data_IF_774044475148
#
_entry.id   IF_774044475148
#
_cell.length_a   1.000
_cell.length_b   1.000
_cell.length_c   1.000
_cell.angle_alpha   90.00
_cell.angle_beta   90.00
_cell.angle_gamma   90.00
#
_symmetry.space_group_name_H-M   'P 1'
#
loop_
_entity.id
_entity.type
_entity.pdbx_description
1 polymer ?
#
# COMPACT_ATOMS: atom_id res chain seq x y z
N UNK A 1 -0.21 -14.35 27.76
CA UNK A 1 -1.13 -13.76 27.59
C UNK A 1 -1.33 -13.00 26.17
N UNK A 2 -2.60 -13.36 25.99
CA UNK A 2 -3.23 -12.94 24.74
C UNK A 2 -3.33 -11.33 24.25
N UNK A 3 -2.44 -10.51 23.74
CA UNK A 3 -3.12 -9.12 23.85
C UNK A 3 -4.08 -8.36 24.10
N UNK A 4 -5.00 -8.11 24.36
CA UNK A 4 -6.33 -7.59 24.18
C UNK A 4 -5.68 -5.66 23.54
N UNK A 5 -5.35 -6.10 22.60
CA UNK A 5 -5.57 -4.61 21.20
C UNK A 5 -6.80 -4.24 21.78
N UNK A 6 -7.18 -2.55 21.95
CA UNK A 6 -8.02 -2.11 21.42
C UNK A 6 -8.61 -2.24 20.44
N UNK A 7 -10.02 -2.58 20.14
CA UNK A 7 -10.66 -2.66 19.16
C UNK A 7 -10.23 -1.34 18.40
N UNK A 8 -9.76 -1.48 16.75
CA UNK A 8 -9.92 -0.32 15.87
C UNK A 8 -10.89 0.82 16.00
N UNK A 9 -10.71 2.11 16.23
CA UNK A 9 -12.07 2.80 16.05
C UNK A 9 -12.72 2.98 14.85
N UNK A 10 -13.89 3.39 15.41
CA UNK A 10 -15.18 2.97 14.34
C UNK A 10 -14.52 3.41 13.07
N UNK A 11 -14.00 4.53 13.02
CA UNK A 11 -13.36 5.43 11.31
C UNK A 11 -12.09 4.71 10.79
N UNK A 12 -11.32 4.14 11.72
CA UNK A 12 -10.25 3.28 11.30
C UNK A 12 -10.01 2.31 10.43
N UNK A 13 -11.64 1.32 11.10
CA UNK A 13 -12.16 0.18 10.69
C UNK A 13 -12.54 0.68 9.38
N UNK A 14 -14.16 1.69 9.52
CA UNK A 14 -14.40 2.26 7.82
C UNK A 14 -13.47 2.57 6.93
N UNK A 15 -12.29 3.35 7.08
CA UNK A 15 -11.39 3.86 6.37
C UNK A 15 -10.91 2.24 5.82
N UNK A 16 -10.47 1.24 6.73
CA UNK A 16 -9.64 0.17 6.12
C UNK A 16 -10.75 -0.73 4.89
N UNK A 17 -12.58 -0.80 5.49
CA UNK A 17 -13.49 -1.05 4.63
C UNK A 17 -13.29 -0.88 3.61
N UNK A 18 -13.19 0.67 3.45
CA UNK A 18 -13.68 0.88 1.87
C UNK A 18 -12.19 1.09 1.15
N UNK A 19 -10.73 0.70 2.07
CA UNK A 19 -9.62 0.12 0.85
C UNK A 19 -10.04 -1.58 0.46
N UNK A 20 -10.06 -2.18 1.44
CA UNK A 20 -10.13 -3.57 0.90
C UNK A 20 -11.80 -4.11 0.26
N UNK A 21 -12.69 -3.53 1.15
CA UNK A 21 -14.15 -4.26 0.03
C UNK A 21 -14.51 -2.80 -0.77
N UNK A 22 -14.20 -1.79 -0.41
CA UNK A 22 -14.87 -0.86 -1.40
C UNK A 22 -13.91 -0.60 -2.62
N UNK A 23 -12.51 -0.58 -3.02
CA UNK A 23 -11.39 -0.93 -3.86
C UNK A 23 -11.18 -1.81 -4.52
N UNK A 24 -11.15 -2.70 -3.57
CA UNK A 24 -10.16 -4.07 -3.79
C UNK A 24 -11.27 -5.15 -4.73
N UNK A 25 -12.09 -5.40 -3.23
CA UNK A 25 -13.02 -6.20 -4.18
C UNK A 25 -14.15 -5.92 -5.19
N UNK A 26 -14.66 -4.46 -4.37
CA UNK A 26 -15.54 -3.77 -5.53
C UNK A 26 -14.82 -3.77 -7.21
N UNK A 27 -13.41 -3.48 -7.76
CA UNK A 27 -12.76 -3.54 -8.69
C UNK A 27 -13.26 -5.42 -9.07
N UNK A 28 -12.88 -5.87 -8.44
CA UNK A 28 -12.67 -7.23 -9.11
C UNK A 28 -14.08 -8.20 -9.28
N UNK A 29 -15.26 -7.43 -8.06
CA UNK A 29 -16.71 -8.23 -8.63
C UNK A 29 -16.59 -7.29 -9.79
N UNK A 30 -16.68 -5.87 -10.00
CA UNK A 30 -16.43 -4.94 -11.13
C UNK A 30 -16.78 -6.02 -12.44
N UNK A 31 -15.14 -6.31 -12.88
CA UNK A 31 -14.49 -6.93 -13.80
C UNK A 31 -15.37 -8.19 -13.93
N UNK A 32 -15.40 -8.74 -13.02
CA UNK A 32 -16.37 -10.72 -12.41
C UNK A 32 -17.87 -10.38 -13.84
N UNK A 33 -18.33 -9.45 -12.99
CA UNK A 33 -19.72 -9.16 -13.70
C UNK A 33 -19.88 -9.19 -14.88
N UNK A 34 -18.41 -8.73 -15.60
CA UNK A 34 -18.95 -8.33 -17.14
C UNK A 34 -18.16 -9.53 -17.98
N UNK A 35 -17.83 -10.28 -17.40
CA UNK A 35 -16.75 -11.59 -17.43
C UNK A 35 -15.35 -11.67 -18.25
N UNK A 36 -14.36 -10.02 -17.58
CA UNK A 36 -13.58 -9.91 -17.57
C UNK A 36 -12.76 -10.29 -16.55
N UNK A 37 -12.29 -11.79 -16.42
CA UNK A 37 -11.34 -12.36 -15.34
C UNK A 37 -10.13 -11.75 -15.18
N UNK A 38 -9.37 -11.16 -16.13
CA UNK A 38 -8.00 -10.78 -16.14
C UNK A 38 -8.04 -9.99 -15.46
N UNK A 39 -8.99 -8.66 -15.68
CA UNK A 39 -9.53 -7.94 -14.92
C UNK A 39 -9.89 -7.85 -13.66
N UNK A 40 -10.81 -8.66 -13.51
CA UNK A 40 -11.02 -9.04 -12.21
C UNK A 40 -9.66 -9.88 -10.75
N UNK A 41 -8.85 -10.59 -11.59
CA UNK A 41 -7.81 -10.68 -11.10
C UNK A 41 -6.54 -10.00 -10.43
N UNK A 42 -6.41 -8.81 -11.85
CA UNK A 42 -5.40 -7.95 -11.96
C UNK A 42 -4.95 -7.94 -13.25
N UNK A 43 -4.82 -6.89 -14.06
CA UNK A 43 -4.06 -6.87 -15.49
C UNK A 43 -2.68 -6.49 -15.30
N UNK A 44 -1.55 -6.96 -15.85
CA UNK A 44 -0.05 -6.56 -15.45
C UNK A 44 -0.23 -5.07 -15.45
N UNK A 45 0.74 -4.93 -14.66
CA UNK A 45 0.88 -3.53 -13.78
C UNK A 45 0.28 -3.15 -13.12
N UNK A 46 -1.19 -3.32 -12.78
CA UNK A 46 -2.19 -2.80 -11.96
C UNK A 46 -2.25 -2.19 -10.25
N UNK A 47 -1.36 -3.14 -9.82
CA UNK A 47 -0.97 -3.10 -8.36
C UNK A 47 -1.00 -1.67 -7.89
N UNK A 48 0.40 -0.92 -8.62
CA UNK A 48 0.96 -0.21 -8.12
C UNK A 48 -0.63 1.10 -8.23
N UNK A 49 -1.10 1.14 -9.25
CA UNK A 49 -2.49 2.09 -9.17
C UNK A 49 -3.15 1.68 -8.30
N UNK A 50 -3.86 0.31 -8.19
CA UNK A 50 -5.22 -0.13 -7.52
C UNK A 50 -4.60 0.29 -5.62
N UNK A 51 -3.49 -0.32 -5.28
CA UNK A 51 -3.42 0.17 -3.75
C UNK A 51 -3.42 1.67 -3.40
N UNK A 52 -2.61 2.25 -4.41
CA UNK A 52 -2.73 4.10 -4.41
C UNK A 52 -3.79 4.14 -4.74
N UNK A 53 -4.89 4.01 -5.21
CA UNK A 53 -6.25 4.84 -5.24
C UNK A 53 -6.92 3.94 -3.67
N UNK A 54 -7.08 2.66 -3.41
CA UNK A 54 -7.23 2.45 -2.04
C UNK A 54 -6.69 3.30 -1.21
N UNK A 55 -5.71 3.43 -1.44
CA UNK A 55 -4.89 4.40 0.15
C UNK A 55 -5.46 5.86 -0.08
N UNK A 56 -5.21 6.69 -1.44
CA UNK A 56 -6.05 7.68 -1.67
C UNK A 56 -7.89 7.95 -1.03
N UNK A 57 -8.48 7.03 -1.78
CA UNK A 57 -10.07 6.55 -0.99
C UNK A 57 -9.81 6.93 0.15
N UNK A 58 -8.91 6.31 0.95
CA UNK A 58 -9.05 5.99 2.46
C UNK A 58 -9.13 7.38 3.18
N UNK A 59 -8.02 8.01 2.49
CA UNK A 59 -7.01 9.60 3.27
C UNK A 59 -8.59 10.67 2.96
N UNK A 60 -9.36 10.51 1.68
CA UNK A 60 -10.47 11.32 1.31
C UNK A 60 -11.26 10.98 2.34
N UNK A 61 -11.56 9.86 2.46
CA UNK A 61 -12.52 9.40 3.70
C UNK A 61 -12.33 9.79 5.09
N UNK A 62 -10.88 9.82 5.46
CA UNK A 62 -10.72 10.53 6.83
C UNK A 62 -10.48 11.75 6.76
N UNK A 63 -10.68 12.57 5.37
CA UNK A 63 -9.98 14.11 5.79
C UNK A 63 -8.73 14.27 5.80
N UNK A 64 -7.48 13.36 5.83
CA UNK A 64 -6.18 13.89 5.68
C UNK A 64 -5.59 12.82 4.83
N UNK A 65 -4.80 13.60 3.87
CA UNK A 65 -3.71 12.44 3.29
C UNK A 65 -2.52 12.25 4.72
N UNK A 66 -2.25 10.87 4.20
CA UNK A 66 -1.04 10.13 4.54
C UNK A 66 0.41 9.54 3.74
N UNK A 67 1.07 10.03 4.25
CA UNK A 67 2.64 9.23 3.38
C UNK A 67 2.56 7.36 3.74
N UNK A 68 2.03 7.00 3.08
CA UNK A 68 1.58 5.86 2.36
C UNK A 68 2.80 4.93 1.89
N UNK A 69 3.97 4.47 2.51
CA UNK A 69 4.84 3.36 2.03
C UNK A 69 6.34 4.10 2.39
N UNK A 70 6.44 5.26 2.39
CA UNK A 70 7.77 5.82 2.84
C UNK A 70 8.84 4.87 3.59
N UNK A 71 8.37 4.09 4.74
CA UNK A 71 8.95 3.42 5.21
C UNK A 71 9.39 2.05 4.31
N UNK A 72 8.68 1.85 3.64
CA UNK A 72 9.22 0.19 3.26
C UNK A 72 10.42 1.02 1.74
N UNK A 73 10.29 2.28 1.57
CA UNK A 73 10.94 2.77 0.48
C UNK A 73 12.62 2.74 0.84
N UNK A 74 12.60 3.03 2.91
CA UNK A 74 13.94 3.09 3.26
C UNK A 74 14.43 1.98 3.88
N UNK A 75 13.75 0.67 4.21
CA UNK A 75 13.72 -0.44 4.29
C UNK A 75 14.99 -0.94 2.98
N UNK A 76 13.86 -1.21 1.64
CA UNK A 76 14.36 -1.85 0.67
C UNK A 76 15.53 -1.09 0.58
N UNK A 77 16.05 0.69 0.22
CA UNK A 77 17.23 1.24 0.29
C UNK A 77 18.20 0.90 1.60
N UNK A 78 17.65 0.59 2.82
CA UNK A 78 19.05 -0.06 3.23
C UNK A 78 19.33 -1.67 3.83
N UNK A 79 18.63 -2.44 2.50
CA UNK A 79 18.55 -3.79 2.07
C UNK A 79 19.62 -4.02 1.68
N UNK A 80 19.13 -2.79 0.00
CA UNK A 80 20.27 -2.87 -0.73
C UNK A 80 21.58 -2.19 -0.61
N UNK A 81 21.66 -1.52 0.61
CA UNK A 81 22.87 -0.29 0.40
C UNK A 81 22.71 0.77 0.12
N UNK A 82 22.07 1.21 -0.73
CA UNK A 82 21.75 2.63 -1.10
C UNK A 82 22.10 3.58 -0.44
N UNK A 83 22.86 3.60 0.83
CA UNK A 83 23.66 4.79 1.71
C UNK A 83 24.89 4.59 1.75
N UNK A 84 24.91 3.55 0.78
CA UNK A 84 26.57 3.97 0.45
C UNK A 84 27.05 2.66 1.51
N UNK A 85 26.45 1.28 1.75
CA UNK A 85 26.90 -0.03 2.35
C UNK A 85 26.53 -1.19 2.08
N UNK A 86 27.28 -1.85 1.84
CA UNK A 86 26.97 -3.35 1.28
C UNK A 86 25.33 -3.73 1.46
N UNK A 87 24.89 -4.39 0.48
CA UNK A 87 23.56 -4.99 1.02
C UNK A 87 23.61 -5.61 2.30
N UNK A 88 22.11 -5.51 3.29
CA UNK A 88 22.31 -5.79 4.44
C UNK A 88 20.76 -7.25 4.92
N UNK A 89 21.07 -7.70 5.78
CA UNK A 89 20.27 -8.85 5.94
C UNK A 89 19.34 -8.24 6.94
N UNK A 90 18.14 -9.11 7.11
CA UNK A 90 16.96 -8.88 8.49
C UNK A 90 17.06 -8.25 9.33
N UNK A 91 18.38 -8.77 10.01
CA UNK A 91 18.72 -8.63 11.40
C UNK A 91 19.40 -7.32 11.30
N UNK A 92 20.05 -6.63 10.41
CA UNK A 92 20.98 -5.51 10.01
C UNK A 92 19.58 -3.73 9.96
N UNK A 93 19.10 -4.53 9.07
CA UNK A 93 18.12 -3.40 8.54
C UNK A 93 16.97 -3.24 9.94
N UNK A 94 16.33 -4.09 10.29
CA UNK A 94 15.83 -3.97 11.74
C UNK A 94 15.99 -3.29 12.68
N UNK A 95 17.66 -3.54 13.24
CA UNK A 95 18.46 -2.86 14.02
C UNK A 95 18.53 -1.42 13.72
N UNK A 96 18.68 -0.91 12.41
CA UNK A 96 18.51 0.51 11.65
C UNK A 96 16.62 0.67 11.95
N UNK A 97 16.26 0.36 11.71
CA UNK A 97 14.90 0.63 11.58
C UNK A 97 14.31 1.39 13.02
N UNK A 98 14.72 0.64 13.92
CA UNK A 98 13.54 1.06 15.13
C UNK A 98 14.32 1.82 15.90
N UNK A 99 15.94 1.93 15.46
CA UNK A 99 16.67 3.43 16.20
C UNK A 99 16.18 4.51 15.64
N UNK A 100 15.88 4.08 14.39
CA UNK A 100 15.23 5.64 13.54
C UNK A 100 14.00 5.81 14.03
N UNK A 101 13.02 4.95 14.34
CA UNK A 101 11.80 5.16 15.31
C UNK A 101 12.22 5.68 16.46
N UNK A 102 12.71 5.09 17.63
CA UNK A 102 13.37 5.27 18.38
C UNK A 102 13.87 6.65 18.89
N UNK A 103 14.27 7.47 18.09
CA UNK A 103 15.11 8.75 17.62
C UNK A 103 13.80 9.98 17.74
N UNK A 104 12.76 9.23 16.29
CA UNK A 104 11.61 9.89 16.07
C UNK A 104 10.50 10.56 17.64
N UNK A 105 10.69 9.40 18.47
CA UNK A 105 9.79 9.30 19.27
C UNK A 105 10.58 9.72 20.91
N UNK A 106 12.29 9.93 20.81
CA UNK A 106 12.75 10.58 21.88
C UNK A 106 12.56 11.61 22.37
N UNK A 107 12.29 12.24 23.56
CA UNK A 107 11.99 13.48 24.27
C UNK A 107 12.79 13.76 25.00
N UNK A 108 14.05 15.37 25.02
CA UNK A 108 14.72 15.18 26.16
C UNK A 108 15.89 14.56 26.25
N UNK A 109 15.80 13.57 24.87
CA UNK A 109 17.17 12.56 25.09
C UNK A 109 16.71 11.28 25.39
N UNK A 110 15.42 11.03 26.00
CA UNK A 110 15.00 10.01 26.75
C UNK A 110 13.55 9.24 26.06
N UNK A 111 13.63 8.20 25.93
CA UNK A 111 12.49 7.30 25.73
C UNK A 111 12.11 6.39 26.95
N UNK A 112 10.55 6.33 27.09
CA UNK A 112 10.32 5.69 27.96
C UNK A 112 9.84 4.11 26.87
N UNK A 113 10.02 3.62 28.34
CA UNK A 113 10.35 1.66 27.87
C UNK A 113 9.40 1.11 26.94
N UNK A 114 7.84 1.39 27.28
CA UNK A 114 6.78 1.01 26.81
C UNK A 114 6.75 1.69 25.17
N UNK A 115 7.12 3.14 24.81
CA UNK A 115 7.18 3.59 23.48
C UNK A 115 8.63 3.02 23.00
N UNK A 116 9.55 2.61 23.50
CA UNK A 116 10.35 1.62 22.82
C UNK A 116 10.62 0.59 22.14
N UNK A 117 9.38 -0.27 23.28
CA UNK A 117 8.65 -1.54 22.93
C UNK A 117 7.65 -1.42 21.40
N UNK A 118 7.00 -0.65 21.40
CA UNK A 118 6.13 -0.31 20.50
C UNK A 118 7.02 -0.09 19.31
N UNK A 119 8.24 0.79 18.96
CA UNK A 119 8.83 1.17 17.86
C UNK A 119 9.68 0.19 17.62
N UNK A 120 10.14 -1.26 18.18
CA UNK A 120 10.88 -2.42 17.73
C UNK A 120 9.42 -3.04 17.13
N UNK A 121 8.11 -3.57 17.99
CA UNK A 121 7.23 -4.13 17.45
C UNK A 121 6.85 -3.86 15.81
N UNK A 122 6.79 -2.15 15.33
CA UNK A 122 6.58 -1.23 14.31
C UNK A 122 8.12 -1.92 13.56
N UNK A 123 8.65 -1.91 13.98
CA UNK A 123 9.83 -1.95 12.89
C UNK A 123 9.85 -3.40 12.34
N UNK A 124 9.99 -4.54 13.46
CA UNK A 124 10.10 -5.58 13.15
C UNK A 124 8.45 -6.18 12.09
N UNK A 125 7.37 -5.68 12.10
CA UNK A 125 6.40 -5.58 11.78
C UNK A 125 6.71 -4.99 10.12
N UNK A 126 7.27 -4.07 10.05
CA UNK A 126 7.24 -3.52 8.51
C UNK A 126 8.82 -4.09 8.00
N UNK A 127 9.53 -4.60 8.45
CA UNK A 127 10.95 -5.14 8.15
C UNK A 127 10.24 -6.86 7.65
N UNK A 128 9.48 -7.35 8.23
CA UNK A 128 8.92 -9.13 7.72
C UNK A 128 8.18 -8.58 6.63
N UNK A 129 7.52 -7.90 6.81
CA UNK A 129 6.51 -7.26 5.50
C UNK A 129 7.28 -8.03 3.72
N UNK A 130 8.78 -7.09 3.92
CA UNK A 130 9.69 -6.77 2.95
C UNK A 130 10.28 -8.09 2.94
N UNK A 131 11.12 -8.60 4.01
CA UNK A 131 11.76 -9.91 3.91
C UNK A 131 10.96 -11.38 4.20
N UNK A 132 9.80 -11.28 4.00
CA UNK A 132 9.11 -12.30 4.03
C UNK A 132 8.66 -12.92 2.96
N UNK A 133 8.84 -14.55 3.19
CA UNK A 133 9.41 -15.69 1.70
C UNK A 133 10.81 -15.87 1.26
N UNK A 134 11.84 -14.88 2.42
CA UNK A 134 12.97 -14.76 2.58
C UNK A 134 13.69 -15.69 3.03
N UNK A 135 14.93 -16.15 3.13
CA UNK A 135 15.78 -16.56 4.35
C UNK A 135 16.32 -15.75 5.57
N UNK A 136 16.18 -14.58 5.46
CA UNK A 136 16.05 -13.31 6.24
C UNK A 136 17.72 -13.04 6.57
N UNK A 137 18.77 -14.02 6.32
CA UNK A 137 19.78 -13.87 6.34
C UNK A 137 20.41 -14.01 4.93
N UNK A 138 19.88 -13.84 4.11
CA UNK A 138 20.60 -13.01 2.78
C UNK A 138 20.40 -11.97 2.86
N UNK A 139 21.78 -11.25 1.98
CA UNK A 139 21.88 -9.75 2.17
C UNK A 139 21.39 -9.43 0.75
N UNK A 140 20.28 -8.40 0.87
CA UNK A 140 20.06 -7.51 0.28
C UNK A 140 18.59 -8.26 -0.97
N UNK A 141 17.88 -9.75 -0.42
CA UNK A 141 16.84 -10.26 -1.03
C UNK A 141 15.77 -9.66 0.13
N UNK A 142 14.83 -9.37 -0.69
CA UNK A 142 13.88 -8.74 -0.40
C UNK A 142 12.15 -8.45 -1.17
N UNK A 143 11.15 -8.82 -1.18
CA UNK A 143 9.97 -8.78 -1.27
C UNK A 143 9.50 -7.56 -1.79
N UNK A 144 9.62 -6.90 -2.89
CA UNK A 144 9.03 -5.50 -3.59
C UNK A 144 7.83 -4.98 -3.42
N UNK A 145 6.97 -6.48 -3.18
CA UNK A 145 5.42 -5.76 -3.62
C UNK A 145 5.05 -4.33 -2.78
N UNK A 146 5.53 -4.21 -1.61
CA UNK A 146 4.81 -3.47 -1.01
C UNK A 146 5.39 -1.78 -1.18
N UNK A 147 6.31 -1.49 -2.48
CA UNK A 147 6.47 -0.39 -3.07
C UNK A 147 5.80 0.32 -3.85
N UNK A 148 4.57 -0.87 -4.56
CA UNK A 148 3.15 -0.17 -4.94
C UNK A 148 2.66 1.27 -4.11
N UNK A 149 2.79 0.83 -2.70
CA UNK A 149 2.02 1.88 -1.83
C UNK A 149 2.49 3.29 -2.20
N UNK A 150 3.75 3.61 -2.40
CA UNK A 150 4.33 4.58 -2.47
C UNK A 150 4.66 4.97 -4.44
N UNK A 151 4.86 4.39 -5.11
CA UNK A 151 4.60 4.20 -6.47
C UNK A 151 4.00 5.34 -7.44
N UNK A 152 2.64 4.48 -6.92
CA UNK A 152 1.57 4.80 -7.16
C UNK A 152 1.10 6.42 -7.03
N UNK A 153 1.42 6.56 -5.49
CA UNK A 153 1.02 7.77 -5.39
C UNK A 153 0.33 9.01 -6.52
N UNK A 154 1.38 9.30 -7.52
CA UNK A 154 1.57 10.54 -7.95
C UNK A 154 0.68 10.41 -9.40
N UNK A 155 0.61 8.99 -9.70
CA UNK A 155 -0.15 8.05 -10.80
C UNK A 155 -1.37 8.89 -10.47
N UNK A 156 -1.96 7.79 -9.37
CA UNK A 156 -3.53 8.41 -8.67
C UNK A 156 -3.89 9.50 -8.60
N UNK A 157 -3.06 10.90 -8.45
CA UNK A 157 -3.66 11.97 -7.51
C UNK A 157 -3.67 13.09 -9.35
N UNK A 158 -2.81 12.64 -10.14
CA UNK A 158 -2.87 12.96 -11.59
C UNK A 158 -4.03 12.54 -12.06
N UNK A 159 -4.41 11.35 -11.98
CA UNK A 159 -6.06 10.56 -12.74
C UNK A 159 -7.04 11.27 -11.87
N UNK A 160 -7.28 11.06 -10.01
CA UNK A 160 -8.07 12.15 -9.37
C UNK A 160 -8.63 13.04 -9.86
N UNK A 161 -7.32 14.10 -10.17
CA UNK A 161 -7.94 15.89 -10.39
C UNK A 161 -8.46 15.67 -11.92
N UNK A 162 -8.79 14.60 -12.45
CA UNK A 162 -9.58 15.03 -14.14
C UNK A 162 -10.81 13.51 -13.61
N UNK A 163 -11.10 13.65 -12.36
CA UNK A 163 -12.35 13.25 -12.48
C UNK A 163 -13.20 13.76 -11.96
N UNK A 164 -14.39 14.22 -12.87
CA UNK A 164 -15.49 15.29 -12.76
C UNK A 164 -16.83 14.67 -12.75
N UNK A 165 -17.13 13.17 -13.44
CA UNK A 165 -18.40 13.14 -13.54
C UNK A 165 -18.57 11.47 -12.72
N UNK A 166 -19.41 11.33 -12.50
CA UNK A 166 -19.52 9.85 -12.02
C UNK A 166 -19.10 8.42 -12.54
N UNK A 167 -19.11 9.21 -14.23
CA UNK A 167 -18.86 8.15 -15.25
C UNK A 167 -17.08 7.91 -15.12
N UNK A 168 -16.42 9.40 -14.93
CA UNK A 168 -15.28 9.29 -14.93
C UNK A 168 -14.93 7.99 -13.92
N UNK A 169 -15.67 8.18 -12.18
CA UNK A 169 -15.45 7.11 -11.28
C UNK A 169 -15.84 5.70 -11.62
N UNK A 170 -16.88 5.64 -12.64
CA UNK A 170 -17.01 4.23 -13.17
C UNK A 170 -16.01 3.49 -13.52
N UNK A 171 -15.32 4.23 -14.39
CA UNK A 171 -14.11 3.90 -15.10
C UNK A 171 -12.83 3.31 -14.30
N UNK A 172 -12.74 4.52 -13.04
CA UNK A 172 -12.21 4.02 -12.26
C UNK A 172 -12.21 2.40 -11.38
N UNK A 173 -13.35 2.23 -11.32
CA UNK A 173 -13.96 1.09 -10.71
C UNK A 173 -14.44 -0.17 -11.73
N UNK A 174 -14.15 -0.05 -12.88
CA UNK A 174 -14.14 -0.81 -13.97
C UNK A 174 -13.62 -2.49 -13.37
N UNK A 175 -12.56 -2.55 -13.19
CA UNK A 175 -11.29 -3.41 -13.06
C UNK A 175 -10.45 -3.44 -12.12
N UNK A 176 -9.57 -4.73 -12.04
CA UNK A 176 -7.79 -4.03 -11.61
C UNK A 176 -7.45 -3.67 -12.18
N UNK A 177 -7.01 -2.57 -13.01
CA UNK A 177 -6.37 -1.99 -13.85
C UNK A 177 -5.93 -0.50 -13.51
N UNK A 178 -4.82 -0.31 -14.42
CA UNK A 178 -4.17 0.89 -14.55
C UNK A 178 -4.44 1.98 -15.36
N UNK A 179 -5.21 2.77 -14.90
CA UNK A 179 -6.19 3.48 -15.79
C UNK A 179 -5.41 4.71 -16.48
N UNK A 180 -3.81 4.86 -16.09
CA UNK A 180 -2.85 5.64 -16.94
C UNK A 180 -2.91 4.87 -17.86
N UNK A 181 -2.56 3.78 -18.35
CA UNK A 181 -2.32 3.26 -19.22
C UNK A 181 -3.54 2.88 -20.62
N UNK A 182 -3.16 2.78 -21.31
CA UNK A 182 -4.22 2.94 -22.91
C UNK A 182 -4.80 1.98 -23.29
N UNK A 183 -3.88 0.43 -22.98
CA UNK A 183 -4.05 -0.33 -23.12
C UNK A 183 -5.66 -1.07 -22.17
N UNK A 184 -5.46 -0.62 -20.55
CA UNK A 184 -5.99 -0.99 -19.85
C UNK A 184 -7.68 0.37 -19.65
N UNK A 185 -6.92 1.97 -20.19
CA UNK A 185 -8.42 2.03 -20.52
C UNK A 185 -9.67 1.67 -21.67
N UNK A 186 -8.94 1.20 -22.55
CA UNK A 186 -9.78 0.41 -23.59
C UNK A 186 -10.73 -1.08 -23.04
N UNK A 187 -10.13 -1.93 -21.89
CA UNK A 187 -10.51 -2.84 -21.16
C UNK A 187 -11.40 -1.99 -20.60
N UNK A 188 -10.95 -1.16 -19.72
CA UNK A 188 -12.06 -0.53 -18.70
C UNK A 188 -14.04 -0.26 -19.68
N UNK A 189 -13.47 0.42 -20.83
CA UNK A 189 -14.49 0.40 -21.74
C UNK A 189 -15.07 -0.40 -22.19
N UNK A 190 -14.74 -1.48 -22.62
CA UNK A 190 -15.45 -2.47 -22.92
C UNK A 190 -15.91 -2.97 -21.53
N UNK A 191 -15.89 -3.35 -20.57
CA UNK A 191 -16.26 -3.63 -19.05
C UNK A 191 -17.76 -2.44 -18.90
N UNK A 192 -17.52 -0.97 -19.04
CA UNK A 192 -18.21 -0.11 -18.81
C UNK A 192 -19.73 -0.71 -19.76
N UNK A 193 -19.75 -1.11 -21.47
CA UNK A 193 -20.28 -1.03 -22.22
C UNK A 193 -20.97 -2.11 -22.19
N UNK A 194 -20.33 -2.97 -21.41
CA UNK A 194 -21.30 -4.45 -21.56
C UNK A 194 -22.06 -4.50 -19.77
N UNK A 195 -22.47 -3.72 -19.60
CA UNK A 195 -22.92 -3.69 -18.23
C UNK A 195 -23.98 -2.51 -18.57
N UNK A 196 -24.02 -2.15 -20.02
CA UNK A 196 -25.49 -1.18 -20.14
C UNK A 196 -26.09 -1.83 -20.82
N UNK A 197 -26.49 -3.66 -20.37
CA UNK A 197 -27.22 -4.49 -21.01
C UNK A 197 -27.89 -5.24 -20.17
#
# INVERSE_FOLDING_TARGET
>A
MAKTENPPRGDELRGKALHEVGVHAGRSINALKAGWLSAAYGQDGYLDFEESFATALEDAFKGKFGDHGQNYYLIAGLAYGYDNHPPRDFKEVYEIMWRIGALKKAAGGQIEQSVLSKVKTAAFNNCMRLFRGTATTDKGVIYLKDLAYFRGQELVWRVLQNVHTQEDFDYLFAGKLDNTQEDHRLIAEAIILNRKV
#
